data_IF_593561324458
#
_entry.id   IF_593561324458
#
_cell.length_a   1.000
_cell.length_b   1.000
_cell.length_c   1.000
_cell.angle_alpha   90.00
_cell.angle_beta   90.00
_cell.angle_gamma   90.00
#
_symmetry.space_group_name_H-M   'P 1'
#
loop_
_entity.id
_entity.type
_entity.pdbx_description
1 polymer ?
#
# COMPACT_ATOMS: atom_id res chain seq x y z
N UNK A 1 -16.41 5.33 23.67
CA UNK A 1 -15.01 5.12 23.33
C UNK A 1 -15.57 3.81 22.76
N UNK A 2 -14.77 4.27 21.76
CA UNK A 2 -15.11 2.85 20.39
C UNK A 2 -13.84 1.69 21.16
N UNK A 3 -14.13 0.55 21.22
CA UNK A 3 -13.18 -0.47 21.59
C UNK A 3 -12.17 -0.26 20.82
N UNK A 4 -10.78 0.10 21.38
CA UNK A 4 -9.87 0.04 20.52
C UNK A 4 -9.80 -1.36 19.82
N UNK A 5 -9.07 -1.67 18.89
CA UNK A 5 -8.71 -2.61 17.54
C UNK A 5 -8.11 -3.68 18.25
N UNK A 6 -8.49 -4.97 18.60
CA UNK A 6 -7.61 -5.70 18.78
C UNK A 6 -6.63 -6.06 17.88
N UNK A 7 -4.97 -5.65 18.36
CA UNK A 7 -4.37 -5.66 17.41
C UNK A 7 -4.13 -7.45 17.07
N UNK A 8 -4.59 -8.51 17.19
CA UNK A 8 -4.71 -9.59 16.40
C UNK A 8 -5.11 -9.73 15.61
N UNK A 9 -6.11 -8.35 14.80
CA UNK A 9 -7.07 -8.66 13.67
C UNK A 9 -6.01 -7.49 13.00
N UNK A 10 -5.55 -8.20 11.52
CA UNK A 10 -4.89 -7.91 10.82
C UNK A 10 -4.96 -8.12 9.62
N UNK A 11 -6.31 -8.10 8.81
CA UNK A 11 -7.09 -8.34 7.44
C UNK A 11 -6.91 -7.00 6.90
N UNK A 12 -6.84 -5.61 7.34
CA UNK A 12 -6.35 -4.72 6.60
C UNK A 12 -5.14 -4.39 6.24
N UNK A 13 -4.48 -5.02 6.81
CA UNK A 13 -2.94 -5.09 6.39
C UNK A 13 -2.30 -5.92 5.08
N UNK A 14 -3.35 -7.40 5.14
CA UNK A 14 -3.59 -8.12 4.56
C UNK A 14 -3.94 -7.82 3.11
N UNK A 15 -5.43 -7.19 3.46
CA UNK A 15 -5.71 -6.54 2.27
C UNK A 15 -4.66 -5.65 1.59
N UNK A 16 -4.21 -4.26 2.11
CA UNK A 16 -3.23 -3.54 1.52
C UNK A 16 -2.05 -4.48 0.99
N UNK A 17 -1.41 -5.14 1.37
CA UNK A 17 -0.30 -5.71 1.07
C UNK A 17 -0.88 -6.87 -0.57
N UNK A 18 -2.05 -7.37 -0.19
CA UNK A 18 -2.94 -8.31 -1.76
C UNK A 18 -3.15 -6.68 -2.90
N UNK A 19 -3.58 -5.89 -2.31
CA UNK A 19 -3.62 -4.63 -3.14
C UNK A 19 -1.82 -3.90 -3.89
N UNK A 20 -1.34 -3.91 -2.82
CA UNK A 20 0.06 -3.84 -3.34
C UNK A 20 1.02 -4.29 -3.88
N UNK A 21 0.60 -6.07 -3.94
CA UNK A 21 1.44 -6.84 -4.93
C UNK A 21 0.32 -7.06 -5.86
N UNK A 22 -0.86 -6.46 -6.45
CA UNK A 22 -1.27 -7.11 -7.54
C UNK A 22 -0.84 -6.79 -8.82
N UNK A 23 -0.81 -7.80 -9.67
CA UNK A 23 -0.21 -8.26 -11.02
C UNK A 23 1.39 -8.10 -10.78
N UNK A 24 1.83 -7.93 -9.25
CA UNK A 24 3.44 -8.51 -9.58
C UNK A 24 3.78 -9.80 -9.66
N UNK A 25 4.98 -10.18 -9.38
CA UNK A 25 5.72 -11.87 -9.51
C UNK A 25 5.88 -11.90 -8.08
N UNK A 26 5.67 -13.09 -7.45
CA UNK A 26 6.45 -13.02 -5.88
C UNK A 26 8.12 -12.47 -5.89
N UNK A 27 8.95 -12.26 -6.99
CA UNK A 27 10.29 -11.53 -6.25
C UNK A 27 10.00 -9.85 -5.70
N UNK A 28 8.71 -9.30 -5.87
CA UNK A 28 8.55 -8.20 -5.39
C UNK A 28 7.56 -7.75 -3.93
N UNK A 29 7.68 -9.10 -3.36
CA UNK A 29 7.27 -9.34 -1.90
C UNK A 29 7.99 -8.10 -1.07
N UNK A 30 8.74 -8.45 -0.92
CA UNK A 30 10.01 -8.05 -0.26
C UNK A 30 9.81 -6.42 -0.44
N UNK A 31 10.14 -5.94 -1.58
CA UNK A 31 9.87 -4.38 -1.88
C UNK A 31 8.59 -3.93 -1.83
N UNK A 32 7.44 -4.64 -1.91
CA UNK A 32 5.57 -4.39 -1.69
C UNK A 32 5.93 -4.00 -0.32
N UNK A 33 6.52 -5.14 0.49
CA UNK A 33 5.93 -5.35 2.01
C UNK A 33 6.77 -4.03 2.66
N UNK A 34 7.74 -3.75 2.29
CA UNK A 34 8.93 -2.28 2.48
C UNK A 34 8.31 -1.42 2.58
N UNK A 35 7.74 -0.86 1.34
CA UNK A 35 7.18 -0.13 1.08
C UNK A 35 5.84 0.04 1.34
N UNK A 36 5.24 -0.70 1.98
CA UNK A 36 4.01 -0.73 2.24
C UNK A 36 3.55 -0.57 3.78
N UNK A 37 4.93 -0.94 4.14
CA UNK A 37 5.31 -0.29 5.97
C UNK A 37 5.71 0.88 5.80
N UNK A 38 6.24 1.36 4.86
CA UNK A 38 7.09 2.57 5.01
C UNK A 38 5.28 3.82 4.84
N UNK A 39 4.65 3.48 3.93
CA UNK A 39 3.48 4.39 3.70
C UNK A 39 2.43 4.25 4.52
N UNK A 40 2.07 2.97 4.83
CA UNK A 40 1.07 2.53 6.38
C UNK A 40 1.71 3.56 7.43
N UNK A 41 3.13 3.85 7.65
CA UNK A 41 3.38 4.32 8.62
C UNK A 41 3.29 6.14 8.97
N UNK A 42 3.65 6.33 7.56
CA UNK A 42 3.71 7.87 6.99
C UNK A 42 2.33 8.21 6.75
N UNK A 43 1.55 7.05 6.23
CA UNK A 43 0.62 7.83 5.81
C UNK A 43 0.28 9.11 4.67
N UNK A 44 0.77 9.22 3.67
CA UNK A 44 0.90 10.33 3.17
C UNK A 44 -0.30 10.29 2.33
N UNK A 45 -0.49 11.76 1.74
CA UNK A 45 -1.85 12.02 1.68
C UNK A 45 -1.96 11.57 0.08
N UNK A 46 -2.96 10.73 -0.48
CA UNK A 46 -4.23 11.02 -0.09
C UNK A 46 -4.66 9.81 1.32
N UNK A 47 -3.91 8.79 1.59
CA UNK A 47 -4.23 7.89 2.72
C UNK A 47 -4.85 8.27 4.08
N UNK A 48 -3.77 9.81 4.57
CA UNK A 48 -4.90 10.55 5.29
C UNK A 48 -5.93 10.81 5.31
N UNK A 49 -7.12 10.93 4.36
CA UNK A 49 -7.98 11.32 4.56
C UNK A 49 -9.04 10.15 4.96
N UNK A 50 -8.63 8.79 4.88
CA UNK A 50 -9.53 7.64 5.36
C UNK A 50 -9.76 7.78 7.05
N UNK A 51 -8.71 8.58 7.75
CA UNK A 51 -8.69 8.69 8.85
C UNK A 51 -10.47 9.50 9.43
N UNK A 52 -11.20 10.03 8.53
CA UNK A 52 -11.63 10.98 8.68
C UNK A 52 -13.24 9.76 8.84
N UNK A 53 -12.99 8.95 8.03
CA UNK A 53 -14.26 7.39 8.15
C UNK A 53 -14.35 6.69 9.41
N UNK A 54 -15.49 6.75 9.87
CA UNK A 54 -15.55 6.39 11.45
C UNK A 54 -15.01 5.00 11.73
N UNK A 55 -14.51 4.53 12.72
CA UNK A 55 -13.88 2.76 13.11
C UNK A 55 -13.42 2.05 12.31
N UNK A 56 -13.51 1.00 11.93
CA UNK A 56 -12.98 0.02 11.34
C UNK A 56 -13.00 0.23 9.51
N UNK A 57 -13.89 0.73 9.16
CA UNK A 57 -14.11 1.32 7.49
C UNK A 57 -12.82 2.54 7.13
N UNK A 58 -12.39 2.85 8.46
CA UNK A 58 -11.27 3.90 8.33
C UNK A 58 -10.22 3.34 7.99
N UNK A 59 -9.86 2.23 9.10
CA UNK A 59 -8.46 1.28 9.58
C UNK A 59 -8.05 0.81 7.78
N UNK A 60 -9.37 -0.01 7.42
CA UNK A 60 -9.54 -1.22 6.72
C UNK A 60 -9.26 -0.04 4.57
N UNK A 61 -9.96 1.11 4.92
CA UNK A 61 -10.02 2.04 3.56
C UNK A 61 -8.10 3.06 4.09
N UNK A 62 -7.65 3.12 4.92
CA UNK A 62 -6.25 3.72 4.84
C UNK A 62 -5.54 2.69 4.12
N UNK A 63 -5.73 1.18 4.77
CA UNK A 63 -4.62 0.31 4.39
C UNK A 63 -4.45 -0.06 3.02
N UNK A 64 -5.78 0.20 2.74
CA UNK A 64 -6.67 -0.62 0.70
C UNK A 64 -5.86 0.99 0.01
N UNK A 65 -6.05 1.83 0.64
CA UNK A 65 -5.10 3.13 -0.26
C UNK A 65 -3.93 3.50 -0.36
N UNK A 66 -3.20 2.49 0.79
CA UNK A 66 -1.97 2.47 1.06
C UNK A 66 -1.37 1.58 -0.03
N UNK A 67 -1.65 0.42 0.16
CA UNK A 67 -1.49 -0.47 -0.71
C UNK A 67 -2.01 -0.14 -2.10
N UNK A 68 -2.92 0.50 -2.88
CA UNK A 68 -2.84 0.91 -3.72
C UNK A 68 -1.79 1.92 -4.25
N UNK A 69 -0.81 3.03 -3.39
CA UNK A 69 -0.43 3.68 -3.85
C UNK A 69 1.07 3.12 -3.75
N UNK A 70 1.20 2.17 -3.04
CA UNK A 70 2.38 0.97 -3.24
C UNK A 70 2.49 0.55 -4.43
N UNK A 71 1.10 -0.16 -5.09
CA UNK A 71 1.19 -0.85 -6.45
C UNK A 71 1.79 0.50 -7.73
N UNK A 72 1.04 1.35 -7.65
CA UNK A 72 1.63 2.25 -8.80
C UNK A 72 3.15 2.71 -8.50
N UNK A 73 3.41 2.27 -7.57
CA UNK A 73 5.13 2.70 -7.46
C UNK A 73 6.08 1.68 -7.53
N UNK A 74 5.86 0.54 -7.51
CA UNK A 74 6.02 -1.09 -8.39
C UNK A 74 5.98 -0.77 -9.58
N UNK A 75 4.66 -0.19 -10.35
CA UNK A 75 4.81 -0.20 -11.51
C UNK A 75 5.13 0.49 -12.11
N UNK A 76 5.89 1.66 -11.57
CA UNK A 76 6.81 2.78 -12.05
C UNK A 76 8.03 1.98 -12.28
N UNK A 77 8.72 1.25 -10.90
CA UNK A 77 9.77 0.91 -10.68
C UNK A 77 10.35 -0.19 -11.71
N UNK A 78 8.98 -1.24 -12.28
CA UNK A 78 8.67 -2.31 -13.08
C UNK A 78 8.85 -1.84 -14.48
N UNK A 79 8.43 -0.89 -14.68
CA UNK A 79 8.34 0.15 -16.18
C UNK A 79 9.94 0.53 -15.62
N UNK A 80 10.33 1.23 -15.16
CA UNK A 80 11.57 2.36 -15.27
C UNK A 80 12.61 1.23 -15.94
N UNK A 81 12.91 -0.34 -15.02
CA UNK A 81 13.72 -1.23 -14.96
C UNK A 81 13.83 -2.50 -15.95
N UNK A 82 12.27 -2.64 -16.54
CA UNK A 82 12.43 -3.74 -17.36
C UNK A 82 11.48 -3.20 -18.57
N UNK A 83 10.51 -1.95 -18.36
CA UNK A 83 9.90 -1.60 -19.47
C UNK A 83 10.71 -0.53 -20.57
N UNK A 84 11.65 -0.20 -20.41
CA UNK A 84 12.73 0.60 -21.02
C UNK A 84 12.43 2.48 -20.45
N UNK A 85 12.09 2.27 -19.61
CA UNK A 85 11.79 3.81 -19.15
C UNK A 85 13.10 4.76 -19.16
N UNK A 86 14.42 4.15 -18.90
CA UNK A 86 15.60 4.79 -18.79
C UNK A 86 15.63 5.22 -20.28
N UNK A 87 15.38 4.44 -20.88
CA UNK A 87 15.61 5.15 -22.45
C UNK A 87 14.55 6.00 -22.69
N UNK A 88 13.43 6.39 -22.59
CA UNK A 88 12.30 6.65 -22.88
C UNK A 88 12.48 8.31 -21.86
N UNK A 89 13.19 8.15 -20.94
CA UNK A 89 13.77 9.69 -20.04
C UNK A 89 14.65 10.22 -20.34
N UNK A 90 15.85 9.54 -21.16
CA UNK A 90 17.18 10.32 -21.23
C UNK A 90 17.21 10.08 -22.87
#
# INVERSE_FOLDING_TARGET
RGVEDPGEVVIDEVVGMWIAMYGHGGGFLLPALFLFRIVDIIKPFPVNLSERLPGGLGVMADDAVGGFLVNLILIGIHWLYYGGGWSAIL
#
